data_IF_710117327955
#
_entry.id   IF_710117327955
#
_cell.length_a   1.000
_cell.length_b   1.000
_cell.length_c   1.000
_cell.angle_alpha   90.00
_cell.angle_beta   90.00
_cell.angle_gamma   90.00
#
_symmetry.space_group_name_H-M   'P 1'
#
loop_
_entity.id
_entity.type
_entity.pdbx_description
1 polymer ?
#
# COMPACT_ATOMS: atom_id res chain seq x y z
N UNK A 1 39.11 18.00 0.85
CA UNK A 1 37.91 17.87 -0.10
C UNK A 1 37.13 16.39 0.35
N UNK A 2 36.14 16.89 1.28
CA UNK A 2 35.16 15.70 2.04
C UNK A 2 33.75 15.65 1.07
N UNK A 3 33.55 15.30 -0.05
CA UNK A 3 32.50 14.76 -0.98
C UNK A 3 31.88 13.57 -0.72
N UNK A 4 31.03 14.29 0.29
CA UNK A 4 29.49 13.26 1.14
C UNK A 4 28.90 13.29 -0.56
N UNK A 5 29.23 12.27 -1.06
CA UNK A 5 27.68 12.51 -1.98
C UNK A 5 26.60 12.33 -1.74
N UNK A 6 25.76 13.25 -2.25
CA UNK A 6 24.29 12.70 -1.89
C UNK A 6 23.57 11.24 -2.04
N UNK A 7 22.65 10.78 -0.83
CA UNK A 7 22.75 9.45 -0.99
C UNK A 7 21.79 9.04 -2.27
N UNK A 8 22.00 8.37 -3.03
CA UNK A 8 21.23 7.69 -3.77
C UNK A 8 19.57 7.68 -3.77
N UNK A 9 18.84 8.73 -3.94
CA UNK A 9 17.38 8.63 -3.59
C UNK A 9 16.52 7.48 -4.42
N UNK A 10 16.42 6.10 -3.75
CA UNK A 10 15.71 4.92 -4.50
C UNK A 10 14.20 5.20 -4.61
N UNK A 11 13.30 5.78 -5.51
CA UNK A 11 12.21 5.29 -5.70
C UNK A 11 11.48 4.61 -5.32
N UNK A 12 11.34 4.81 -3.66
CA UNK A 12 10.67 3.18 -3.35
C UNK A 12 8.55 4.00 -3.37
N UNK A 13 7.81 2.61 -4.35
CA UNK A 13 6.47 2.62 -3.94
C UNK A 13 6.11 2.39 -2.62
N UNK A 14 4.77 3.16 -2.02
CA UNK A 14 4.53 3.16 -1.13
C UNK A 14 3.96 1.27 -0.25
N UNK A 15 3.79 0.82 -1.58
CA UNK A 15 3.65 -0.58 -1.25
C UNK A 15 4.41 -1.64 -1.06
N UNK A 16 5.77 -1.49 -1.72
CA UNK A 16 7.30 -1.87 -1.16
C UNK A 16 7.62 -1.79 -0.16
N UNK A 17 7.28 -0.27 0.30
CA UNK A 17 7.72 0.17 1.68
C UNK A 17 7.09 -0.47 2.86
N UNK A 18 5.51 -0.39 2.79
CA UNK A 18 4.85 -1.30 3.21
C UNK A 18 5.08 -2.95 3.40
N UNK A 19 5.50 -3.70 2.43
CA UNK A 19 6.26 -5.28 2.48
C UNK A 19 7.30 -4.84 3.28
N UNK A 20 8.62 -3.97 3.27
CA UNK A 20 9.47 -3.81 3.88
C UNK A 20 8.96 -3.91 5.44
N UNK A 21 7.94 -2.89 5.91
CA UNK A 21 7.67 -2.95 7.28
C UNK A 21 6.72 -4.05 7.67
N UNK A 22 6.50 -5.13 6.51
CA UNK A 22 5.96 -6.25 7.01
C UNK A 22 7.07 -7.22 7.50
N UNK A 23 7.63 -7.59 6.25
CA UNK A 23 9.03 -8.37 6.64
C UNK A 23 10.39 -8.14 8.06
N UNK A 24 9.93 -6.44 8.39
CA UNK A 24 10.60 -6.36 9.65
C UNK A 24 10.08 -7.42 11.11
N UNK A 25 8.50 -7.47 11.01
CA UNK A 25 7.70 -8.17 11.70
C UNK A 25 7.62 -9.49 11.49
N UNK A 26 8.46 -9.95 11.16
CA UNK A 26 8.20 -11.41 9.95
C UNK A 26 7.19 -11.69 9.65
N UNK A 27 6.51 -11.46 8.68
CA UNK A 27 5.21 -11.32 8.53
C UNK A 27 5.72 -11.28 6.23
N UNK A 28 5.82 -12.30 6.15
CA UNK A 28 5.82 -12.73 4.59
C UNK A 28 4.49 -11.96 3.45
N UNK A 29 5.43 -10.75 2.63
CA UNK A 29 4.30 -9.94 2.16
C UNK A 29 4.70 -9.63 0.63
N UNK A 30 3.56 -9.63 -0.51
CA UNK A 30 4.07 -9.65 -1.82
C UNK A 30 3.36 -8.84 -2.86
N UNK A 31 3.68 -7.82 -3.26
CA UNK A 31 3.18 -6.81 -3.72
C UNK A 31 2.59 -7.12 -5.08
N UNK A 32 1.29 -6.93 -5.08
CA UNK A 32 0.16 -7.49 -6.62
C UNK A 32 0.07 -6.24 -7.14
N UNK A 33 -0.12 -6.42 -8.45
CA UNK A 33 -0.31 -5.36 -9.47
C UNK A 33 -1.35 -4.49 -9.13
N UNK A 34 -1.30 -3.13 -9.45
CA UNK A 34 -2.38 -2.47 -9.33
C UNK A 34 -3.48 -2.86 -10.44
N UNK A 35 -4.83 -2.62 -9.80
CA UNK A 35 -5.56 -2.91 -10.69
C UNK A 35 -6.31 -4.54 -10.93
N UNK A 36 -5.45 -5.10 -9.70
CA UNK A 36 -5.26 -6.66 -10.54
C UNK A 36 -6.47 -7.34 -9.55
N UNK A 37 -6.51 -6.45 -8.28
CA UNK A 37 -7.65 -7.22 -7.38
C UNK A 37 -8.78 -6.84 -7.11
N UNK A 38 -10.08 -7.37 -7.14
CA UNK A 38 -11.24 -7.03 -6.91
C UNK A 38 -11.51 -6.42 -5.89
N UNK A 39 -10.30 -6.36 -4.57
CA UNK A 39 -10.90 -5.54 -3.72
C UNK A 39 -10.94 -3.97 -3.85
N UNK A 40 -10.01 -4.19 -5.15
CA UNK A 40 -9.78 -2.49 -5.23
C UNK A 40 -10.82 -1.90 -5.87
N UNK A 41 -12.00 -2.80 -6.62
CA UNK A 41 -13.06 -2.19 -6.97
C UNK A 41 -14.16 -1.63 -5.90
N UNK A 42 -13.88 -1.84 -5.23
CA UNK A 42 -14.72 -2.17 -3.41
C UNK A 42 -14.69 -0.23 -2.93
N UNK A 43 -16.18 -0.06 -2.84
CA UNK A 43 -16.18 1.06 -2.10
C UNK A 43 -15.57 0.81 -0.79
N UNK A 44 -14.84 1.87 -0.56
CA UNK A 44 -13.31 1.31 0.88
C UNK A 44 -14.12 1.92 2.05
N UNK A 45 -15.33 2.81 1.87
CA UNK A 45 -15.61 3.42 3.13
C UNK A 45 -16.88 3.74 3.25
N UNK A 46 -17.49 3.41 4.27
CA UNK A 46 -19.10 3.74 4.84
C UNK A 46 -19.44 5.05 4.16
N UNK A 47 -20.45 5.05 2.85
CA UNK A 47 -21.60 5.76 3.07
C UNK A 47 -22.82 6.52 4.04
N UNK A 48 -22.43 5.75 5.01
CA UNK A 48 -23.48 6.11 6.06
C UNK A 48 -23.50 7.37 6.62
N UNK A 49 -23.06 8.47 6.63
CA UNK A 49 -22.42 9.69 7.36
C UNK A 49 -22.46 10.87 6.14
N UNK A 50 -21.59 10.50 4.95
CA UNK A 50 -21.25 11.64 4.02
C UNK A 50 -21.98 11.45 2.78
N UNK A 51 -22.82 12.94 2.76
CA UNK A 51 -23.09 13.00 1.25
C UNK A 51 -21.88 13.62 0.26
N UNK A 52 -20.75 13.71 0.77
CA UNK A 52 -19.37 14.05 -0.08
C UNK A 52 -18.87 12.76 -1.21
N UNK A 53 -18.68 13.00 -2.38
CA UNK A 53 -17.75 11.99 -2.79
C UNK A 53 -16.19 11.72 -2.66
N UNK A 54 -16.35 10.67 -1.53
CA UNK A 54 -14.76 10.33 -1.46
C UNK A 54 -14.03 9.74 -2.30
N UNK A 55 -12.77 11.14 -3.13
CA UNK A 55 -12.07 10.72 -3.85
C UNK A 55 -10.55 10.21 -3.30
N UNK A 56 -10.67 9.04 -3.77
CA UNK A 56 -9.17 8.06 -2.95
C UNK A 56 -8.73 7.77 -4.13
N UNK A 57 -7.24 7.94 -4.17
CA UNK A 57 -6.28 7.23 -4.71
C UNK A 57 -5.88 6.21 -4.80
N UNK A 58 -5.91 4.95 -5.14
CA UNK A 58 -5.39 3.73 -5.08
C UNK A 58 -3.80 3.45 -5.21
N UNK A 59 -3.56 2.71 -4.46
CA UNK A 59 -2.14 2.54 -4.16
C UNK A 59 -1.66 1.17 -4.59
N UNK A 60 -2.62 0.57 -4.67
CA UNK A 60 -2.44 -1.01 -5.14
C UNK A 60 -2.73 -1.93 -3.69
N UNK A 61 -2.40 -3.15 -3.83
CA UNK A 61 -3.07 -3.90 -2.84
C UNK A 61 -1.42 -5.02 -2.50
N UNK A 62 -1.23 -5.53 -1.52
CA UNK A 62 -0.15 -6.27 -0.83
C UNK A 62 -0.79 -7.28 0.13
N UNK A 63 -0.37 -8.76 -0.83
CA UNK A 63 -0.95 -10.10 -0.13
C UNK A 63 -0.14 -10.57 0.85
N UNK A 64 -0.49 -10.95 2.14
CA UNK A 64 0.24 -11.59 3.24
C UNK A 64 -0.03 -13.46 2.72
N UNK A 65 1.67 -13.32 3.78
CA UNK A 65 1.67 -15.11 3.75
C UNK A 65 1.74 -15.35 4.55
N UNK A 66 1.25 -16.59 5.61
CA UNK A 66 1.43 -16.97 6.79
C UNK A 66 0.37 -16.13 7.47
N UNK A 67 -0.42 -15.67 7.58
CA UNK A 67 -1.42 -14.34 8.56
C UNK A 67 -3.46 -15.04 8.20
N UNK A 68 -3.54 -14.26 9.33
CA UNK A 68 -5.17 -14.71 9.12
C UNK A 68 -5.70 -13.52 8.29
N UNK A 69 -5.06 -12.58 7.83
CA UNK A 69 -5.09 -11.88 6.81
C UNK A 69 -5.23 -11.85 5.25
N UNK A 70 -5.37 -12.18 4.41
CA UNK A 70 -5.47 -12.47 2.89
C UNK A 70 -4.31 -10.75 2.08
N UNK A 71 -5.71 -10.23 2.32
CA UNK A 71 -4.84 -8.88 1.59
C UNK A 71 -4.95 -7.49 2.36
N UNK A 72 -4.31 -6.96 1.95
CA UNK A 72 -3.98 -5.35 2.26
C UNK A 72 -3.93 -4.35 1.71
N UNK A 73 -5.13 -3.27 1.45
CA UNK A 73 -5.12 -2.60 0.29
C UNK A 73 -4.53 -1.27 0.80
N UNK A 74 -3.74 -0.62 -0.05
CA UNK A 74 -3.30 1.29 0.09
C UNK A 74 -3.78 1.72 -0.22
N UNK A 75 -4.63 2.81 0.35
CA UNK A 75 -5.66 3.96 -0.22
C UNK A 75 -5.12 5.34 0.65
N UNK A 76 -5.20 6.22 -0.33
CA UNK A 76 -4.98 7.75 0.36
C UNK A 76 -6.31 8.33 -0.19
N UNK A 77 -6.80 8.65 1.42
CA UNK A 77 -8.28 9.97 1.33
C UNK A 77 -7.55 11.38 0.50
N UNK A 78 -8.23 11.70 -0.49
CA UNK A 78 -7.84 13.23 -0.88
C UNK A 78 -8.18 14.24 0.24
#
# INVERSE_FOLDING_TARGET
MHDSEPDTFTQISKREEFCGLLEKIGVQAEVKQIDSDEIEKGDCYSKQFTHSPAMVTNHGCVKLKNSNIDIVHIIQKG
#
